data_IF_508270527502
#
_entry.id   IF_508270527502
#
_cell.length_a   1.000
_cell.length_b   1.000
_cell.length_c   1.000
_cell.angle_alpha   90.00
_cell.angle_beta   90.00
_cell.angle_gamma   90.00
#
_symmetry.space_group_name_H-M   'P 1'
#
loop_
_entity.id
_entity.type
_entity.pdbx_description
1 polymer ?
#
# COMPACT_ATOMS: atom_id res chain seq x y z
N UNK A 1 5.09 -46.28 -52.54
CA UNK A 1 5.39 -46.12 -51.35
C UNK A 1 4.41 -44.85 -50.58
N UNK A 2 4.24 -45.38 -49.39
CA UNK A 2 2.97 -44.44 -48.88
C UNK A 2 4.12 -44.27 -47.62
N UNK A 3 3.80 -42.99 -47.73
CA UNK A 3 4.13 -41.90 -46.64
C UNK A 3 2.87 -42.08 -45.45
N UNK A 4 3.53 -42.10 -44.39
CA UNK A 4 3.03 -42.14 -42.98
C UNK A 4 2.95 -40.62 -42.93
N UNK A 5 1.31 -40.18 -43.06
CA UNK A 5 0.90 -38.90 -42.16
C UNK A 5 1.01 -39.21 -41.11
N UNK A 6 2.19 -37.99 -40.40
CA UNK A 6 2.20 -38.14 -38.87
C UNK A 6 0.70 -36.81 -38.39
N UNK A 7 -0.02 -37.39 -38.04
CA UNK A 7 -0.88 -36.55 -37.60
C UNK A 7 -0.61 -35.96 -36.01
N UNK A 8 -0.15 -35.00 -36.21
CA UNK A 8 0.15 -33.97 -34.51
C UNK A 8 -0.99 -33.97 -34.10
N UNK A 9 -1.62 -34.39 -33.14
CA UNK A 9 -2.38 -34.48 -31.95
C UNK A 9 -1.84 -33.14 -30.99
N UNK A 10 -2.32 -32.37 -31.41
CA UNK A 10 -2.21 -30.85 -30.30
C UNK A 10 -3.07 -31.13 -28.91
N UNK A 11 -2.31 -31.62 -28.27
CA UNK A 11 -2.92 -32.04 -27.12
C UNK A 11 -2.97 -30.70 -25.80
N UNK A 12 -3.95 -29.85 -25.73
CA UNK A 12 -4.54 -28.82 -25.34
C UNK A 12 -4.78 -29.11 -23.98
N UNK A 13 -3.63 -28.24 -23.39
CA UNK A 13 -3.46 -28.37 -21.59
C UNK A 13 -4.22 -27.34 -21.18
N UNK A 14 -5.75 -27.52 -20.59
CA UNK A 14 -6.17 -26.45 -19.85
C UNK A 14 -4.94 -25.60 -18.76
N UNK A 15 -5.18 -24.43 -18.93
CA UNK A 15 -4.31 -23.48 -18.19
C UNK A 15 -5.06 -23.42 -16.74
N UNK A 16 -4.95 -24.71 -15.51
CA UNK A 16 -5.55 -24.21 -14.73
C UNK A 16 -5.04 -22.76 -13.71
N UNK A 17 -5.37 -22.09 -13.48
CA UNK A 17 -5.29 -20.65 -12.62
C UNK A 17 -5.04 -20.70 -11.70
N UNK A 18 -3.65 -20.37 -11.30
CA UNK A 18 -3.21 -20.99 -9.55
C UNK A 18 -3.99 -20.22 -8.78
N UNK A 19 -4.24 -21.09 -7.59
CA UNK A 19 -4.64 -20.84 -6.18
C UNK A 19 -4.05 -21.15 -5.40
N UNK A 20 -4.53 -19.98 -4.52
CA UNK A 20 -3.84 -20.05 -3.13
C UNK A 20 -4.71 -20.47 -1.89
N UNK A 21 -4.34 -20.99 -0.92
CA UNK A 21 -5.33 -21.42 0.47
C UNK A 21 -4.55 -20.83 1.43
N UNK A 22 -5.92 -20.30 2.24
CA UNK A 22 -5.25 -19.80 4.01
C UNK A 22 -6.25 -19.28 4.96
N UNK A 23 -5.82 -19.25 6.06
CA UNK A 23 -6.47 -17.97 6.73
C UNK A 23 -5.95 -16.53 6.43
N UNK A 24 -6.97 -15.85 6.53
CA UNK A 24 -6.77 -13.88 6.58
C UNK A 24 -6.41 -13.63 7.96
N UNK A 25 -5.23 -13.07 8.19
CA UNK A 25 -4.81 -13.35 9.40
C UNK A 25 -4.40 -11.18 10.01
N UNK A 26 -4.78 -10.96 8.48
CA UNK A 26 -4.31 -9.52 8.80
C UNK A 26 -5.16 -8.66 7.76
N UNK A 27 -5.61 -7.51 7.88
CA UNK A 27 -6.32 -6.57 6.81
C UNK A 27 -5.50 -5.20 6.96
N UNK A 28 -5.01 -4.95 5.14
CA UNK A 28 -4.14 -3.65 5.46
C UNK A 28 -5.07 -2.08 5.22
N UNK A 29 -6.04 -2.39 4.29
CA UNK A 29 -6.76 -1.84 3.75
C UNK A 29 -8.07 -2.07 3.34
N UNK A 30 -8.96 -1.79 2.87
CA UNK A 30 -10.19 -1.38 1.95
C UNK A 30 -10.41 -2.95 0.96
N UNK A 31 -8.96 -3.63 0.12
CA UNK A 31 -8.49 -4.16 -0.55
C UNK A 31 -7.74 -4.67 -0.60
N UNK A 32 -6.48 -4.93 0.53
CA UNK A 32 -5.40 -5.49 0.81
C UNK A 32 -5.47 -6.08 2.03
N UNK A 33 -5.25 -7.79 1.76
CA UNK A 33 -5.20 -8.43 3.37
C UNK A 33 -4.00 -9.52 3.07
N UNK A 34 -3.31 -9.66 4.37
CA UNK A 34 -2.71 -10.37 4.32
C UNK A 34 -3.34 -12.07 4.81
N UNK A 35 -3.00 -13.47 3.99
CA UNK A 35 -2.90 -14.72 4.29
C UNK A 35 -2.03 -15.18 4.79
N UNK A 36 -2.08 -15.83 5.94
CA UNK A 36 -1.53 -16.94 6.25
C UNK A 36 -1.92 -18.71 5.67
N UNK A 37 -1.01 -19.10 4.71
CA UNK A 37 -0.73 -20.68 3.88
C UNK A 37 -0.44 -21.50 5.17
N UNK A 38 -1.12 -22.80 4.52
CA UNK A 38 -0.56 -23.90 5.09
C UNK A 38 0.69 -24.07 5.89
N UNK A 39 1.57 -24.00 4.85
CA UNK A 39 3.05 -23.84 4.99
C UNK A 39 3.50 -22.84 6.04
N UNK A 40 3.05 -22.41 6.80
CA UNK A 40 2.74 -21.11 7.25
C UNK A 40 3.92 -19.47 6.82
N UNK A 41 3.85 -19.59 5.40
CA UNK A 41 4.05 -18.30 4.85
C UNK A 41 2.79 -17.16 4.89
N UNK A 42 3.40 -15.62 5.36
CA UNK A 42 2.15 -15.05 4.58
C UNK A 42 2.65 -14.13 3.47
N UNK A 43 1.25 -14.30 3.17
CA UNK A 43 1.22 -13.68 1.30
C UNK A 43 0.55 -12.58 1.35
N UNK A 44 0.64 -11.54 1.17
CA UNK A 44 0.03 -10.04 0.50
C UNK A 44 -0.95 -10.01 -0.47
N UNK A 45 -2.22 -9.85 0.12
CA UNK A 45 -3.22 -10.14 -1.18
C UNK A 45 -3.92 -9.01 -1.86
N UNK A 46 -4.01 -8.47 -2.67
CA UNK A 46 -5.01 -7.53 -3.10
C UNK A 46 -5.74 -7.93 -4.02
N UNK A 47 -6.91 -7.78 -3.82
CA UNK A 47 -8.34 -7.77 -4.22
C UNK A 47 -7.91 -7.09 -6.10
N UNK A 48 -8.16 -8.19 -6.77
CA UNK A 48 -8.47 -7.92 -8.35
C UNK A 48 -9.40 -7.32 -8.38
N UNK A 49 -9.46 -6.12 -9.63
CA UNK A 49 -10.40 -5.79 -10.29
C UNK A 49 -11.29 -4.79 -9.54
N UNK A 50 -10.90 -4.21 -8.23
CA UNK A 50 -11.44 -3.13 -7.42
C UNK A 50 -10.29 -2.14 -6.89
N UNK A 51 -10.70 -1.23 -6.56
CA UNK A 51 -10.10 -0.25 -5.87
C UNK A 51 -10.69 0.28 -4.69
N UNK A 52 -10.47 0.16 -3.13
CA UNK A 52 -11.09 0.73 -2.01
C UNK A 52 -10.38 2.45 -2.20
N UNK A 53 -11.14 3.19 -0.78
CA UNK A 53 -10.63 4.54 -0.42
C UNK A 53 -9.39 3.69 0.38
N UNK A 54 -8.43 4.67 0.12
CA UNK A 54 -7.38 4.92 1.11
C UNK A 54 -7.44 5.26 2.50
N UNK A 55 -6.85 4.78 3.01
CA UNK A 55 -6.60 4.82 4.73
C UNK A 55 -6.83 6.70 5.01
N UNK A 56 -6.63 7.14 4.64
CA UNK A 56 -6.61 8.54 4.78
C UNK A 56 -7.70 9.60 3.91
N UNK A 57 -8.38 8.72 2.94
CA UNK A 57 -9.34 8.96 2.41
C UNK A 57 -10.36 9.25 2.92
N UNK A 58 -11.31 10.06 2.58
CA UNK A 58 -13.00 9.78 2.79
C UNK A 58 -13.58 8.51 2.95
N UNK A 59 -14.19 7.69 4.12
CA UNK A 59 -14.48 6.14 3.97
C UNK A 59 -13.57 5.31 3.76
N UNK A 60 -12.12 5.45 3.84
CA UNK A 60 -11.22 4.50 4.17
C UNK A 60 -11.29 3.43 5.59
N UNK A 61 -10.97 3.51 6.11
CA UNK A 61 -11.06 3.10 7.48
C UNK A 61 -12.40 2.01 7.31
N UNK A 62 -13.81 2.56 7.13
CA UNK A 62 -14.80 1.93 6.79
C UNK A 62 -14.75 0.67 5.85
N UNK A 63 -14.04 1.16 4.24
CA UNK A 63 -13.57 -0.05 3.86
C UNK A 63 -12.61 -1.09 4.43
N UNK A 64 -11.91 -0.76 5.17
CA UNK A 64 -10.92 -1.69 5.65
C UNK A 64 -11.55 -2.07 6.95
N UNK A 65 -12.64 -2.05 7.62
CA UNK A 65 -13.74 -2.59 8.22
C UNK A 65 -14.73 -3.53 7.72
N UNK A 66 -15.27 -3.13 6.44
CA UNK A 66 -15.93 -4.30 5.96
C UNK A 66 -15.83 -4.86 5.30
N UNK A 67 -14.06 -5.01 4.51
CA UNK A 67 -13.58 -5.78 4.21
C UNK A 67 -12.80 -6.58 5.52
N UNK A 68 -12.64 -6.87 6.97
CA UNK A 68 -12.04 -7.24 7.47
C UNK A 68 -13.41 -8.34 8.14
N UNK A 69 -14.59 -7.63 8.44
CA UNK A 69 -15.88 -7.77 8.38
C UNK A 69 -16.00 -9.38 7.68
N UNK A 70 -15.72 -9.10 6.72
CA UNK A 70 -16.45 -10.60 5.49
C UNK A 70 -15.40 -11.17 5.62
N UNK A 71 -13.92 -11.29 5.71
CA UNK A 71 -13.06 -12.23 5.61
C UNK A 71 -11.96 -12.53 6.77
N UNK A 72 -11.80 -11.88 7.87
CA UNK A 72 -10.58 -11.32 9.12
C UNK A 72 -11.09 -12.97 10.01
N UNK A 73 -10.01 -13.16 9.77
CA UNK A 73 -9.77 -15.05 10.61
C UNK A 73 -10.72 -16.05 9.92
N UNK A 74 -11.14 -15.95 8.79
CA UNK A 74 -11.62 -16.98 7.61
C UNK A 74 -10.96 -17.44 6.75
N UNK A 75 -10.76 -18.97 6.51
CA UNK A 75 -10.50 -19.79 6.09
C UNK A 75 -10.79 -19.49 4.19
N UNK A 76 -9.93 -18.72 3.20
CA UNK A 76 -10.18 -18.28 2.35
C UNK A 76 -9.73 -19.24 0.61
N UNK A 77 -10.22 -18.68 -0.48
CA UNK A 77 -9.77 -19.42 -1.21
C UNK A 77 -9.06 -18.22 -2.49
N UNK A 78 -8.20 -17.77 -2.57
CA UNK A 78 -7.70 -17.18 -4.07
C UNK A 78 -7.33 -17.46 -4.94
N UNK A 79 -7.91 -16.86 -6.02
CA UNK A 79 -7.92 -17.32 -7.60
C UNK A 79 -6.79 -16.49 -8.06
N UNK A 80 -5.64 -16.52 -8.58
CA UNK A 80 -4.46 -15.71 -8.63
C UNK A 80 -4.53 -15.11 -10.23
N UNK A 81 -4.71 -14.01 -10.10
CA UNK A 81 -4.66 -13.26 -11.46
C UNK A 81 -3.63 -12.55 -11.96
N UNK A 82 -2.64 -11.95 -11.14
CA UNK A 82 -1.25 -11.35 -11.12
C UNK A 82 -0.52 -11.26 -10.04
N UNK A 83 0.44 -10.92 -10.18
CA UNK A 83 1.44 -10.11 -9.09
C UNK A 83 1.91 -8.65 -9.57
N UNK A 84 1.26 -7.70 -8.66
CA UNK A 84 1.75 -6.62 -8.64
C UNK A 84 2.93 -5.71 -8.76
N UNK A 85 3.16 -4.86 -9.03
CA UNK A 85 4.83 -4.27 -8.68
C UNK A 85 5.30 -4.42 -7.40
N UNK A 86 4.76 -4.36 -6.17
CA UNK A 86 5.10 -4.24 -5.02
C UNK A 86 5.10 -5.40 -4.38
N UNK A 87 4.83 -7.13 -4.92
CA UNK A 87 4.61 -7.99 -4.86
C UNK A 87 4.35 -9.18 -4.26
N UNK A 88 2.85 -7.90 -4.43
CA UNK A 88 1.67 -8.61 -3.41
C UNK A 88 0.94 -9.45 -4.72
N UNK A 89 0.51 -10.63 -4.50
CA UNK A 89 -0.43 -10.89 -5.03
C UNK A 89 -1.94 -10.71 -5.55
N UNK A 90 -2.44 -10.58 -6.61
CA UNK A 90 -3.51 -9.94 -6.98
C UNK A 90 -4.65 -11.13 -7.47
N UNK A 91 -5.83 -11.24 -6.96
CA UNK A 91 -6.98 -11.82 -7.21
C UNK A 91 -7.86 -12.17 -6.56
N UNK A 92 -9.31 -12.74 -6.96
CA UNK A 92 -10.19 -12.92 -6.43
C UNK A 92 -10.35 -13.80 -5.40
N UNK A 93 -10.75 -13.00 -3.95
CA UNK A 93 -10.69 -13.72 -2.71
C UNK A 93 -12.40 -14.12 -2.46
N UNK A 94 -12.66 -15.61 -2.23
CA UNK A 94 -13.35 -16.74 -1.98
C UNK A 94 -13.50 -16.44 -0.35
N UNK A 95 -14.55 -16.42 0.36
CA UNK A 95 -14.91 -16.51 1.23
C UNK A 95 -16.08 -17.87 1.76
N UNK A 96 -16.36 -18.96 2.61
CA UNK A 96 -17.55 -19.65 2.05
C UNK A 96 -18.07 -19.45 1.02
N UNK A 97 -17.69 -19.75 -0.22
CA UNK A 97 -18.69 -19.51 -1.83
C UNK A 97 -18.96 -18.20 -2.23
N UNK A 98 -18.50 -17.14 -1.14
CA UNK A 98 -18.93 -15.78 -1.88
C UNK A 98 -17.48 -15.10 -2.47
N UNK A 99 -17.76 -14.17 -3.28
CA UNK A 99 -16.60 -13.51 -3.83
C UNK A 99 -16.44 -12.11 -3.19
N UNK A 100 -15.11 -12.03 -2.40
CA UNK A 100 -15.17 -10.87 -1.37
C UNK A 100 -15.22 -9.71 -2.17
N UNK A 101 -14.22 -9.54 -3.52
CA UNK A 101 -14.44 -8.62 -4.02
C UNK A 101 -15.73 -7.70 -5.28
N UNK A 102 -16.48 -8.84 -5.09
CA UNK A 102 -17.69 -8.46 -5.87
C UNK A 102 -18.98 -8.17 -4.15
N UNK A 103 -18.77 -8.34 -3.02
CA UNK A 103 -19.10 -7.66 -2.03
C UNK A 103 -19.06 -6.94 -1.36
N UNK A 104 -17.54 -6.19 -1.90
CA UNK A 104 -17.09 -5.25 -1.19
C UNK A 104 -17.93 -3.82 -2.55
N UNK A 105 -17.97 -4.11 -3.60
CA UNK A 105 -18.46 -3.22 -4.83
C UNK A 105 -19.88 -3.29 -4.48
N UNK A 106 -20.87 -4.09 -4.25
CA UNK A 106 -21.96 -4.56 -4.01
C UNK A 106 -22.40 -3.50 -2.73
N UNK A 107 -21.44 -3.94 -1.41
CA UNK A 107 -21.98 -2.75 -0.21
C UNK A 107 -21.27 -1.76 -0.25
N UNK A 108 -20.70 -1.57 -1.34
CA UNK A 108 -20.68 0.64 -1.69
C UNK A 108 -19.45 0.71 -1.00
N UNK A 109 -18.35 -0.42 -0.78
CA UNK A 109 -16.60 -0.19 0.10
C UNK A 109 -15.32 0.15 -0.92
N UNK A 110 -16.06 -0.30 -2.03
CA UNK A 110 -14.82 0.03 -3.29
C UNK A 110 -15.07 0.36 -4.93
N UNK A 111 -14.86 0.92 -5.21
CA UNK A 111 -14.64 1.54 -6.65
C UNK A 111 -14.46 0.19 -7.32
N UNK A 112 -15.17 0.13 -8.97
CA UNK A 112 -14.20 -1.14 -9.54
C UNK A 112 -13.37 -0.50 -10.46
N UNK A 113 -12.49 -0.61 -10.80
CA UNK A 113 -11.16 -0.45 -11.32
C UNK A 113 -10.99 -1.00 -12.56
N UNK A 114 -12.15 0.05 -13.76
CA UNK A 114 -11.77 -0.46 -15.17
C UNK A 114 -10.72 -0.67 -15.63
N UNK A 115 -9.48 -0.25 -15.38
CA UNK A 115 -8.39 -0.43 -16.47
C UNK A 115 -8.22 -1.89 -16.30
N UNK A 116 -8.23 -2.39 -15.42
CA UNK A 116 -8.09 -3.87 -14.58
C UNK A 116 -9.25 -4.65 -15.30
N UNK A 117 -10.35 -4.71 -15.48
CA UNK A 117 -11.44 -5.09 -15.27
C UNK A 117 -11.37 -6.44 -16.24
N UNK A 118 -11.88 -6.92 -16.14
CA UNK A 118 -12.40 -8.77 -17.03
C UNK A 118 -13.85 -9.07 -16.94
N UNK A 119 -13.98 -9.00 -15.04
CA UNK A 119 -15.78 -9.36 -14.81
C UNK A 119 -16.26 -8.17 -14.72
N UNK A 120 -17.32 -7.91 -16.18
CA UNK A 120 -17.97 -6.58 -16.08
C UNK A 120 -19.43 -6.84 -15.40
N UNK A 121 -19.34 -7.94 -14.74
CA UNK A 121 -20.86 -8.32 -13.64
C UNK A 121 -20.38 -6.81 -12.31
N UNK A 122 -19.44 -6.63 -11.99
CA UNK A 122 -19.13 -5.85 -11.05
C UNK A 122 -19.81 -4.49 -11.58
N UNK A 123 -19.79 -3.95 -12.80
CA UNK A 123 -20.26 -2.61 -12.98
C UNK A 123 -21.70 -2.84 -12.50
N UNK A 124 -22.59 -3.82 -12.44
CA UNK A 124 -23.98 -3.80 -12.47
C UNK A 124 -24.10 -3.37 -11.13
N UNK A 125 -23.07 -4.27 -10.31
CA UNK A 125 -23.36 -3.97 -8.82
C UNK A 125 -22.95 -2.58 -8.75
N UNK A 126 -21.21 -2.06 -8.88
CA UNK A 126 -20.97 -0.62 -8.43
C UNK A 126 -22.41 0.23 -8.60
N UNK A 127 -23.38 -0.02 -10.16
CA UNK A 127 -24.23 0.83 -10.34
C UNK A 127 -25.81 0.56 -9.55
N UNK A 128 -25.66 -0.76 -8.60
CA UNK A 128 -26.74 -0.89 -7.76
C UNK A 128 -26.83 -0.12 -6.71
N UNK A 129 -25.48 -0.07 -6.69
CA UNK A 129 -25.15 0.30 -4.40
C UNK A 129 -24.53 1.95 -4.70
N UNK A 130 -24.67 2.97 -5.48
CA UNK A 130 -24.92 4.12 -6.20
C UNK A 130 -26.12 4.32 -6.62
N UNK A 131 -26.95 3.73 -6.87
CA UNK A 131 -28.21 3.97 -7.13
C UNK A 131 -28.83 4.04 -5.62
N UNK A 132 -28.92 3.14 -4.80
CA UNK A 132 -28.95 2.34 -3.51
C UNK A 132 -28.23 3.24 -2.25
N UNK A 133 -27.10 4.57 -2.88
CA UNK A 133 -26.53 5.13 -1.89
C UNK A 133 -25.82 4.54 -0.81
N UNK A 134 -25.16 3.23 -1.30
CA UNK A 134 -24.80 2.40 0.14
C UNK A 134 -23.33 2.51 0.36
N UNK A 135 -22.20 2.88 1.24
CA UNK A 135 -21.40 2.47 1.82
C UNK A 135 -20.84 4.11 1.22
N UNK A 136 -19.90 3.77 0.29
CA UNK A 136 -19.19 5.53 0.09
C UNK A 136 -19.52 6.45 -0.61
N UNK A 137 -20.88 6.00 -1.19
CA UNK A 137 -21.82 6.39 -2.19
C UNK A 137 -22.67 7.19 -1.82
N UNK A 138 -22.99 6.95 -0.42
CA UNK A 138 -23.74 8.16 0.62
C UNK A 138 -23.54 9.01 1.29
N UNK A 139 -21.90 9.58 0.51
CA UNK A 139 -20.70 10.88 1.15
C UNK A 139 -21.27 11.67 0.01
N UNK A 140 -21.32 13.07 0.26
CA UNK A 140 -21.14 14.39 -0.45
C UNK A 140 -20.26 14.43 -1.54
N UNK A 141 -20.81 14.61 -2.87
CA UNK A 141 -19.88 14.40 -3.86
C UNK A 141 -18.79 14.55 -4.07
N UNK A 142 -18.15 15.53 -3.66
CA UNK A 142 -17.36 16.02 -3.52
C UNK A 142 -16.20 15.40 -2.41
N UNK A 143 -16.55 14.18 -1.58
CA UNK A 143 -15.76 13.69 -1.07
C UNK A 143 -15.58 12.29 -1.53
N UNK A 144 -16.42 11.79 -2.98
CA UNK A 144 -16.36 10.45 -3.50
C UNK A 144 -15.68 10.82 -4.92
N UNK A 145 -14.12 11.12 -4.37
CA UNK A 145 -12.65 10.68 -5.31
C UNK A 145 -12.65 9.24 -5.03
N UNK A 146 -12.13 8.97 -6.29
CA UNK A 146 -12.01 7.45 -6.57
C UNK A 146 -10.29 7.68 -6.37
N UNK A 147 -10.17 6.09 -5.73
CA UNK A 147 -8.56 6.04 -5.11
C UNK A 147 -7.70 6.44 -6.09
N UNK A 148 -7.77 5.99 -7.32
CA UNK A 148 -6.55 6.53 -8.16
C UNK A 148 -6.92 7.96 -8.57
N UNK A 149 -7.29 8.65 -8.65
CA UNK A 149 -7.76 10.04 -8.56
C UNK A 149 -6.84 10.63 -7.03
N UNK A 150 -7.02 10.08 -6.31
CA UNK A 150 -6.73 10.75 -4.61
C UNK A 150 -5.36 10.61 -4.76
N UNK A 151 -4.56 9.31 -5.63
CA UNK A 151 -3.13 8.67 -5.43
C UNK A 151 -2.57 10.15 -6.31
N UNK A 152 -3.17 10.81 -7.45
CA UNK A 152 -2.43 11.46 -8.31
C UNK A 152 -2.53 12.71 -7.79
N UNK A 153 -3.85 13.35 -7.10
CA UNK A 153 -3.58 14.47 -6.21
C UNK A 153 -2.57 15.02 -5.29
N UNK A 154 -2.77 13.66 -4.23
CA UNK A 154 -1.54 13.45 -2.84
C UNK A 154 0.09 13.47 -3.48
N UNK A 155 0.34 12.92 -4.94
CA UNK A 155 1.50 13.69 -5.53
C UNK A 155 1.75 14.93 -5.99
N UNK A 156 0.49 15.82 -6.24
CA UNK A 156 0.40 16.99 -6.84
C UNK A 156 0.49 17.76 -5.36
N UNK A 157 0.36 17.53 -4.23
CA UNK A 157 0.70 18.10 -2.75
C UNK A 157 1.31 17.72 -2.22
N UNK A 158 2.48 17.12 -2.64
CA UNK A 158 3.83 17.55 -2.63
C UNK A 158 3.83 18.49 -2.63
N UNK A 159 4.42 19.69 -2.06
CA UNK A 159 5.52 20.09 -2.87
C UNK A 159 6.50 19.98 -3.64
N UNK A 160 6.95 20.55 -4.88
CA UNK A 160 8.21 20.43 -5.16
C UNK A 160 9.38 20.87 -4.27
N UNK A 161 10.46 20.14 -3.91
CA UNK A 161 11.10 20.50 -3.28
C UNK A 161 11.57 21.86 -2.78
N UNK A 162 11.18 22.57 -1.71
CA UNK A 162 11.15 24.24 -1.96
C UNK A 162 12.18 24.99 -3.25
N UNK A 163 12.22 25.43 -3.90
CA UNK A 163 13.36 25.45 -4.34
C UNK A 163 14.67 26.22 -3.69
N UNK A 164 15.55 25.46 -3.15
CA UNK A 164 16.30 25.83 -2.03
C UNK A 164 16.52 27.41 -1.68
N UNK A 165 16.49 27.60 -0.49
CA UNK A 165 16.21 29.00 -0.58
C UNK A 165 17.91 29.32 -0.86
N UNK A 166 17.70 30.27 -2.44
CA UNK A 166 19.01 30.94 -2.53
C UNK A 166 19.41 31.69 -1.19
N UNK A 167 20.59 31.40 -0.83
CA UNK A 167 21.57 32.17 0.12
C UNK A 167 21.42 33.54 -0.13
N UNK A 168 20.86 34.24 1.49
CA UNK A 168 20.65 35.39 1.71
C UNK A 168 20.54 35.23 3.29
N UNK A 169 21.93 34.97 3.75
CA UNK A 169 22.29 35.45 5.37
C UNK A 169 21.36 35.97 6.18
N UNK A 170 21.05 35.52 7.70
CA UNK A 170 21.33 36.31 8.56
C UNK A 170 21.95 35.06 9.97
N UNK A 171 23.17 35.48 10.12
CA UNK A 171 23.35 35.01 11.79
C UNK A 171 23.72 33.60 12.23
N UNK A 172 24.47 32.90 12.01
CA UNK A 172 24.82 32.00 13.52
C UNK A 172 25.68 31.01 13.15
N UNK A 173 26.58 30.83 11.66
CA UNK A 173 27.34 29.63 11.02
C UNK A 173 28.71 29.79 11.74
N UNK A 174 29.03 29.31 12.64
CA UNK A 174 30.62 28.66 13.16
C UNK A 174 30.56 27.73 12.06
N UNK A 175 31.63 27.94 11.31
CA UNK A 175 32.24 27.14 10.18
C UNK A 175 32.90 25.61 10.58
N UNK A 176 31.81 24.76 11.44
CA UNK A 176 32.12 23.63 12.03
C UNK A 176 32.77 22.47 11.45
N UNK A 177 34.16 22.06 11.30
CA UNK A 177 34.85 20.91 10.65
C UNK A 177 34.97 19.48 11.30
N UNK A 178 34.84 18.83 10.06
CA UNK A 178 35.41 17.68 10.80
C UNK A 178 36.86 17.19 11.21
N UNK A 179 37.19 16.50 12.24
CA UNK A 179 38.14 16.56 12.42
C UNK A 179 38.71 16.76 13.86
N UNK A 180 38.65 17.59 14.74
CA UNK A 180 38.89 17.97 15.94
C UNK A 180 38.42 17.52 17.04
N UNK A 181 36.88 17.72 16.79
CA UNK A 181 35.93 17.12 18.55
C UNK A 181 35.46 15.76 17.80
N UNK A 182 35.26 14.62 19.13
CA UNK A 182 34.66 13.52 18.96
C UNK A 182 33.49 13.61 20.00
N UNK A 183 33.86 14.23 21.55
CA UNK A 183 32.65 14.05 22.57
C UNK A 183 32.25 15.23 22.78
N UNK A 184 30.84 14.76 23.62
CA UNK A 184 30.08 15.96 23.49
C UNK A 184 30.36 16.75 24.44
N UNK A 185 31.57 16.73 25.34
CA UNK A 185 32.07 17.75 26.15
C UNK A 185 32.69 18.80 25.16
N UNK A 186 33.42 18.58 23.83
CA UNK A 186 34.11 19.07 23.20
C UNK A 186 32.82 20.05 22.24
N UNK A 187 31.91 19.87 22.45
CA UNK A 187 31.00 20.46 21.69
C UNK A 187 30.75 21.69 22.61
N UNK A 188 30.76 23.32 21.77
CA UNK A 188 30.45 24.40 22.57
C UNK A 188 28.97 24.61 22.51
N UNK A 189 27.96 23.77 21.40
CA UNK A 189 26.45 24.55 21.17
C UNK A 189 25.95 23.13 20.55
N UNK A 190 24.60 22.76 20.77
CA UNK A 190 23.78 22.02 20.08
C UNK A 190 24.01 21.96 18.99
N UNK A 191 24.40 23.06 17.90
CA UNK A 191 24.26 23.34 16.53
C UNK A 191 25.31 22.96 16.26
N UNK A 192 26.64 22.39 16.82
CA UNK A 192 28.05 22.06 16.82
C UNK A 192 27.83 20.84 16.44
N UNK A 193 27.02 20.07 18.11
CA UNK A 193 27.00 18.83 17.89
C UNK A 193 26.23 18.07 17.01
N UNK A 194 24.99 18.75 16.52
CA UNK A 194 24.06 18.15 15.14
C UNK A 194 24.72 18.11 14.14
N UNK A 195 25.77 18.77 14.05
CA UNK A 195 27.12 18.87 12.60
C UNK A 195 27.69 17.98 12.99
N UNK A 196 27.88 17.64 13.87
CA UNK A 196 29.00 16.35 14.07
C UNK A 196 28.30 15.21 13.85
N UNK A 197 27.41 15.06 14.53
CA UNK A 197 26.38 13.85 13.91
C UNK A 197 25.99 13.41 12.47
N UNK A 198 25.58 14.84 12.28
CA UNK A 198 25.01 14.62 10.34
C UNK A 198 25.58 14.34 8.99
N UNK A 199 26.83 15.44 9.35
CA UNK A 199 28.34 15.79 8.58
C UNK A 199 29.42 14.77 8.89
N UNK A 200 29.71 14.34 9.90
CA UNK A 200 30.92 13.71 9.96
C UNK A 200 30.54 12.32 10.80
N UNK A 201 29.48 11.61 10.72
CA UNK A 201 29.18 10.95 11.03
C UNK A 201 29.55 10.07 12.18
N UNK A 202 29.49 11.16 12.78
CA UNK A 202 29.75 10.67 14.51
C UNK A 202 28.65 10.03 15.33
N UNK A 203 28.06 8.96 15.00
CA UNK A 203 26.89 8.47 15.71
C UNK A 203 27.19 8.28 16.93
N UNK A 204 28.07 8.10 17.92
CA UNK A 204 28.30 8.13 19.09
C UNK A 204 27.74 9.35 20.09
N UNK A 205 27.89 10.07 19.41
CA UNK A 205 26.91 11.34 20.12
C UNK A 205 25.73 11.32 20.60
N UNK A 206 24.93 10.64 20.09
CA UNK A 206 23.36 10.07 19.90
C UNK A 206 23.56 9.06 20.70
N UNK A 207 23.24 9.19 21.96
CA UNK A 207 23.71 6.89 22.86
C UNK A 207 22.49 6.62 22.86
N UNK A 208 21.13 7.13 22.71
CA UNK A 208 20.12 6.52 22.92
C UNK A 208 19.29 6.84 21.40
N UNK A 209 19.74 7.50 20.35
CA UNK A 209 19.60 7.03 19.06
C UNK A 209 18.31 7.64 18.62
N UNK A 210 18.11 8.73 19.32
CA UNK A 210 16.53 9.37 18.67
C UNK A 210 17.00 10.35 17.81
N UNK A 211 18.36 10.44 17.53
CA UNK A 211 18.67 11.30 16.56
C UNK A 211 18.67 12.43 17.14
N UNK A 212 18.85 12.55 18.34
CA UNK A 212 19.45 14.52 18.64
C UNK A 212 20.92 14.03 19.62
N UNK A 213 21.62 14.56 19.17
CA UNK A 213 22.98 14.79 20.12
C UNK A 213 23.38 15.15 20.99
N UNK A 214 24.14 14.94 21.99
CA UNK A 214 24.76 15.46 23.25
C UNK A 214 23.40 16.13 24.07
N UNK A 215 22.94 15.36 24.34
CA UNK A 215 21.54 15.59 25.58
C UNK A 215 21.57 16.51 26.94
N UNK A 216 22.89 16.80 27.15
CA UNK A 216 23.37 17.95 27.76
C UNK A 216 23.37 19.14 27.45
N UNK A 217 23.47 19.02 26.20
CA UNK A 217 23.50 20.70 25.17
C UNK A 217 22.25 21.04 24.25
N UNK A 218 22.02 20.04 23.91
CA UNK A 218 20.52 20.04 22.88
C UNK A 218 19.15 20.00 23.82
N UNK A 219 18.72 19.63 25.06
CA UNK A 219 17.79 19.17 26.06
C UNK A 219 17.98 20.53 27.20
#
# INVERSE_FOLDING_TARGET
MLAPVLVLLLLSFPALAAELRGEVVGISDGDTLTLLTPDKRQVRVRLAEIDAPESRQPWGSRAQQALSALVFHQAVRVVVQDTDRYGRTVGTVWVGGRNANAEMVRQGQAWVYRQYLRDRSLLALEDEAKQARRGLWALPEAERVPPWQWRRQGQSSQPAPAPLPRASAVAGSAAFTCGGKRLCREMSSCAEARFHLQQCGLSRLDGDRDGVPCESLCR
#
